data_IF_304691215345
#
_entry.id   IF_304691215345
#
_cell.length_a   1.000
_cell.length_b   1.000
_cell.length_c   1.000
_cell.angle_alpha   90.00
_cell.angle_beta   90.00
_cell.angle_gamma   90.00
#
_symmetry.space_group_name_H-M   'P 1'
#
loop_
_entity.id
_entity.type
_entity.pdbx_description
1 polymer ?
#
# COMPACT_ATOMS: atom_id res chain seq x y z
N UNK A 1 11.47 18.42 3.62
CA UNK A 1 10.79 17.73 2.65
C UNK A 1 10.84 16.49 3.32
N UNK A 2 9.45 15.40 3.49
CA UNK A 2 10.17 14.29 3.83
C UNK A 2 9.75 13.31 2.41
N UNK A 3 10.94 12.93 2.17
CA UNK A 3 11.44 12.46 1.13
C UNK A 3 10.74 10.92 1.01
N UNK A 4 10.15 10.65 -0.10
CA UNK A 4 9.28 9.33 -0.48
C UNK A 4 10.78 8.24 -0.87
N UNK A 5 10.77 7.31 -0.04
CA UNK A 5 11.68 6.20 -0.65
C UNK A 5 10.95 5.27 -1.04
N UNK A 6 9.99 4.39 -0.51
CA UNK A 6 9.22 3.27 -1.40
C UNK A 6 8.04 3.86 -1.08
N UNK A 7 6.94 2.59 -1.66
CA UNK A 7 5.79 3.17 -1.17
C UNK A 7 4.72 1.34 -2.32
N UNK A 8 3.87 0.93 -1.41
CA UNK A 8 3.79 -0.45 -2.04
C UNK A 8 2.07 -0.66 -1.56
N UNK A 9 1.45 -1.67 -2.57
CA UNK A 9 0.07 -2.02 -2.06
C UNK A 9 0.72 -3.49 -1.39
N UNK A 10 0.25 -4.38 -0.46
CA UNK A 10 0.81 -5.44 0.36
C UNK A 10 -0.86 -5.99 0.72
N UNK A 11 -0.94 -7.66 0.60
CA UNK A 11 -1.73 -8.29 1.15
C UNK A 11 -1.88 -8.36 2.34
N UNK A 12 -2.74 -8.40 3.43
CA UNK A 12 -3.12 -9.29 4.76
C UNK A 12 -4.11 -9.79 4.91
N UNK A 13 -3.47 -11.39 4.41
CA UNK A 13 -4.70 -12.09 4.87
C UNK A 13 -5.09 -12.25 6.28
N UNK A 14 -4.36 -12.50 7.01
CA UNK A 14 -5.14 -12.59 8.66
C UNK A 14 -5.97 -11.37 8.61
N UNK A 15 -6.17 -10.29 7.87
CA UNK A 15 -7.37 -9.50 8.23
C UNK A 15 -7.62 -9.16 6.87
N UNK A 16 -8.05 -10.15 6.10
CA UNK A 16 -8.73 -9.97 4.55
C UNK A 16 -8.96 -8.22 4.04
N UNK A 17 -7.36 -7.98 3.63
CA UNK A 17 -7.42 -6.64 3.35
C UNK A 17 -6.21 -6.49 2.79
N UNK A 18 -6.20 -5.31 1.59
CA UNK A 18 -4.63 -4.65 1.33
C UNK A 18 -4.71 -3.45 1.74
N UNK A 19 -3.19 -3.53 1.85
CA UNK A 19 -2.50 -2.60 2.75
C UNK A 19 -1.74 -1.56 1.90
N UNK A 20 -2.00 -0.07 1.83
CA UNK A 20 -1.04 0.66 1.31
C UNK A 20 0.20 1.22 2.26
N UNK A 21 1.41 0.75 2.05
CA UNK A 21 2.52 1.48 3.04
C UNK A 21 3.21 2.36 2.48
N UNK A 22 3.64 3.61 3.27
CA UNK A 22 4.82 4.00 2.46
C UNK A 22 6.19 4.08 3.39
N UNK A 23 6.84 4.27 2.94
CA UNK A 23 8.34 3.57 3.57
C UNK A 23 9.23 4.83 3.98
N UNK A 24 9.18 5.49 5.00
CA UNK A 24 9.87 6.67 5.08
C UNK A 24 11.37 6.70 5.28
N UNK A 25 12.42 8.01 5.60
CA UNK A 25 13.66 7.81 5.94
C UNK A 25 13.89 6.66 7.75
N UNK A 26 14.93 6.12 7.58
CA UNK A 26 15.21 5.00 8.69
C UNK A 26 14.41 3.95 8.71
N UNK A 27 13.89 3.38 7.35
CA UNK A 27 13.07 2.21 7.10
C UNK A 27 11.57 2.29 7.80
N UNK A 28 11.33 3.50 8.30
CA UNK A 28 10.12 3.78 9.15
C UNK A 28 8.85 3.41 7.83
N UNK A 29 8.22 2.03 8.69
CA UNK A 29 6.43 1.74 7.65
C UNK A 29 5.68 2.37 8.34
N UNK A 30 4.93 3.15 7.63
CA UNK A 30 3.67 3.80 8.19
C UNK A 30 2.43 3.29 7.02
N UNK A 31 1.59 2.34 7.73
CA UNK A 31 0.29 2.57 7.51
C UNK A 31 -0.55 3.51 6.59
N UNK A 32 -0.48 3.71 5.52
CA UNK A 32 -1.35 5.19 4.94
C UNK A 32 -2.66 4.88 5.32
N UNK A 33 -3.75 3.68 4.27
CA UNK A 33 -4.55 3.59 4.40
C UNK A 33 -4.10 1.59 4.19
N UNK A 34 -5.99 1.59 4.24
CA UNK A 34 -6.13 0.19 4.15
C UNK A 34 -7.67 -0.10 2.99
N UNK A 35 -8.09 -1.55 2.35
CA UNK A 35 -9.09 -1.68 1.38
C UNK A 35 -9.59 -2.98 1.77
N UNK A 36 -11.03 -3.31 2.24
CA UNK A 36 -11.38 -4.43 2.46
C UNK A 36 -10.84 -5.55 1.23
N UNK A 37 -10.74 -6.76 1.08
CA UNK A 37 -10.83 -7.18 -0.12
C UNK A 37 -12.12 -7.41 -0.44
N UNK A 38 -13.20 -7.24 -0.40
CA UNK A 38 -14.54 -6.88 -1.32
C UNK A 38 -14.50 -5.76 -1.91
N UNK A 39 -13.61 -4.34 -1.64
CA UNK A 39 -13.49 -3.26 -2.21
C UNK A 39 -12.52 -3.06 -3.59
N UNK A 40 -12.98 -4.26 -4.57
CA UNK A 40 -12.10 -4.67 -5.68
C UNK A 40 -12.18 -3.17 -6.73
N UNK A 41 -13.36 -2.48 -6.88
CA UNK A 41 -13.02 -1.21 -7.49
C UNK A 41 -12.63 -0.19 -6.95
N UNK A 42 -12.19 0.10 -5.96
CA UNK A 42 -11.24 1.05 -5.34
C UNK A 42 -9.73 0.56 -5.36
N UNK A 43 -9.74 -0.94 -5.37
CA UNK A 43 -8.32 -1.21 -5.53
C UNK A 43 -7.86 -1.08 -6.61
N UNK A 44 -8.81 -1.36 -7.59
CA UNK A 44 -8.09 -1.03 -9.19
C UNK A 44 -7.52 0.32 -9.60
N UNK A 45 -8.63 1.27 -8.91
CA UNK A 45 -7.89 2.95 -8.99
C UNK A 45 -6.69 2.92 -7.77
N UNK A 46 -6.65 2.26 -6.89
CA UNK A 46 -5.23 2.09 -6.74
C UNK A 46 -4.02 2.10 -7.40
N UNK A 47 -4.13 0.12 -7.66
CA UNK A 47 -3.19 0.09 -8.73
C UNK A 47 -2.67 0.48 -9.54
N UNK A 48 -3.91 1.43 -10.28
CA UNK A 48 -3.70 2.29 -11.49
C UNK A 48 -2.75 3.65 -11.34
N UNK A 49 -2.98 4.32 -9.87
CA UNK A 49 -2.41 5.62 -9.53
C UNK A 49 -1.06 5.41 -8.85
N UNK A 50 -0.94 4.45 -7.81
CA UNK A 50 0.63 4.27 -7.20
C UNK A 50 1.13 3.47 -8.09
N UNK A 51 2.73 4.22 -8.16
CA UNK A 51 3.83 3.70 -8.68
C UNK A 51 3.57 1.98 -8.04
N UNK A 52 2.86 1.22 -7.77
CA UNK A 52 3.17 -0.24 -7.34
C UNK A 52 4.70 -0.90 -7.46
N UNK A 53 5.69 -0.66 -6.64
CA UNK A 53 6.19 -1.47 -6.75
C UNK A 53 5.83 -2.81 -5.95
N UNK A 54 5.29 -3.77 -6.94
CA UNK A 54 4.90 -5.13 -6.12
C UNK A 54 6.37 -5.71 -5.84
N UNK A 55 6.13 -5.74 -4.45
CA UNK A 55 7.28 -6.74 -3.58
C UNK A 55 6.77 -7.95 -3.26
N UNK A 56 7.62 -8.58 -4.34
CA UNK A 56 7.62 -9.91 -4.69
C UNK A 56 7.88 -10.90 -3.09
#
# INVERSE_FOLDING_TARGET
MNYVYKTGIYQNSEKTRWEYWYVGPNDLRILVSWLSWTAFKEYEKWEKNCLVEKAG
#
